data_IF_633580320732
#
_entry.id   IF_633580320732
#
_cell.length_a   1.000
_cell.length_b   1.000
_cell.length_c   1.000
_cell.angle_alpha   90.00
_cell.angle_beta   90.00
_cell.angle_gamma   90.00
#
_symmetry.space_group_name_H-M   'P 1'
#
loop_
_entity.id
_entity.type
_entity.pdbx_description
1 polymer ?
#
# COMPACT_ATOMS: atom_id res chain seq x y z
N UNK A 1 3.33 54.54 112.65
CA UNK A 1 3.87 53.19 112.83
C UNK A 1 1.97 52.60 112.51
N UNK A 2 2.09 51.72 111.35
CA UNK A 2 1.00 51.08 110.78
C UNK A 2 0.55 49.73 112.24
N UNK A 3 -0.59 50.16 112.58
CA UNK A 3 -1.08 48.89 113.55
C UNK A 3 -1.13 47.88 113.26
N UNK A 4 -0.48 46.33 113.99
CA UNK A 4 -0.47 45.59 113.25
C UNK A 4 -2.04 44.79 112.96
N UNK A 5 -2.88 44.98 113.50
CA UNK A 5 -4.17 45.05 112.98
C UNK A 5 -4.64 45.26 111.35
N UNK A 6 -4.18 46.56 111.13
CA UNK A 6 -4.44 47.23 109.52
C UNK A 6 -3.32 46.07 108.94
N UNK A 7 -2.30 45.66 109.41
CA UNK A 7 -1.58 44.63 108.63
C UNK A 7 -2.52 43.35 108.24
N UNK A 8 -3.02 42.82 109.42
CA UNK A 8 -3.70 41.54 109.26
C UNK A 8 -4.79 41.88 108.56
N UNK A 9 -5.44 42.80 108.63
CA UNK A 9 -6.90 42.95 107.42
C UNK A 9 -6.93 43.25 105.59
N UNK A 10 -4.82 43.84 105.46
CA UNK A 10 -4.31 43.66 104.18
C UNK A 10 -4.64 42.25 103.88
N UNK A 11 -3.56 41.25 104.96
CA UNK A 11 -3.59 40.08 104.07
C UNK A 11 -4.91 38.92 104.39
N UNK A 12 -5.27 39.30 104.74
CA UNK A 12 -6.99 38.83 105.12
C UNK A 12 -7.28 39.34 103.10
N UNK A 13 -7.43 40.20 102.98
CA UNK A 13 -7.99 40.92 101.91
C UNK A 13 -6.87 40.09 100.39
N UNK A 14 -5.93 40.10 100.48
CA UNK A 14 -4.29 39.61 99.63
C UNK A 14 -5.04 38.32 99.61
N UNK A 15 -5.62 37.98 100.51
CA UNK A 15 -5.76 35.93 100.44
C UNK A 15 -6.87 35.82 100.00
N UNK A 16 -7.97 36.59 99.94
CA UNK A 16 -9.11 36.45 99.60
C UNK A 16 -8.85 36.37 97.84
N UNK A 17 -7.80 37.71 97.84
CA UNK A 17 -7.73 37.58 96.21
C UNK A 17 -7.30 36.60 95.39
N UNK A 18 -6.00 36.09 96.22
CA UNK A 18 -5.34 34.75 95.70
C UNK A 18 -6.03 33.62 95.54
N UNK A 19 -7.55 33.49 96.29
CA UNK A 19 -7.98 32.29 96.31
C UNK A 19 -9.00 32.36 95.10
N UNK A 20 -9.39 33.68 94.80
CA UNK A 20 -10.52 33.82 93.32
C UNK A 20 -9.13 33.88 92.23
N UNK A 21 -8.26 33.89 92.71
CA UNK A 21 -7.72 33.29 91.11
C UNK A 21 -7.00 32.12 90.92
N UNK A 22 -6.90 31.38 92.13
CA UNK A 22 -7.04 29.99 92.04
C UNK A 22 -8.37 29.12 91.45
N UNK A 23 -9.31 29.45 91.56
CA UNK A 23 -10.62 29.29 90.85
C UNK A 23 -10.76 29.37 89.33
N UNK A 24 -9.93 31.00 88.79
CA UNK A 24 -10.44 31.25 87.20
C UNK A 24 -9.05 30.42 86.79
N UNK A 25 -7.82 29.88 87.16
CA UNK A 25 -6.98 29.27 87.23
C UNK A 25 -7.58 27.95 86.79
N UNK A 26 -8.45 27.73 88.13
CA UNK A 26 -9.05 26.29 87.58
C UNK A 26 -9.98 26.28 86.39
N UNK A 27 -11.07 27.26 86.15
CA UNK A 27 -11.68 27.40 85.15
C UNK A 27 -11.29 27.86 83.46
N UNK A 28 -9.71 28.22 83.48
CA UNK A 28 -9.09 27.89 82.62
C UNK A 28 -8.44 26.33 82.25
N UNK A 29 -8.32 25.60 83.04
CA UNK A 29 -7.75 24.17 82.51
C UNK A 29 -8.43 23.52 82.07
N UNK A 30 -10.23 23.37 81.83
CA UNK A 30 -10.39 22.38 80.85
C UNK A 30 -11.30 22.63 79.76
N UNK A 31 -10.91 24.61 78.65
CA UNK A 31 -11.51 24.37 77.87
C UNK A 31 -10.38 24.11 76.25
N UNK A 32 -8.96 23.28 76.66
CA UNK A 32 -7.97 23.05 75.35
C UNK A 32 -8.68 21.28 75.18
N UNK A 33 -9.70 21.13 75.06
CA UNK A 33 -9.75 19.69 74.79
C UNK A 33 -9.58 19.30 73.22
N UNK A 34 -9.98 20.37 72.25
CA UNK A 34 -9.55 20.61 70.76
C UNK A 34 -8.93 20.51 70.60
N UNK A 35 -7.55 20.98 71.16
CA UNK A 35 -5.85 21.12 70.62
C UNK A 35 -4.81 20.64 71.74
N UNK A 36 -5.45 19.51 72.69
CA UNK A 36 -4.27 18.76 73.31
C UNK A 36 -3.26 18.59 72.30
N UNK A 37 -1.94 18.37 73.19
CA UNK A 37 -0.49 17.63 73.12
C UNK A 37 -0.69 16.08 72.06
N UNK A 38 -1.41 15.23 72.20
CA UNK A 38 -2.13 14.40 72.46
C UNK A 38 -2.77 14.27 70.76
N UNK A 39 -3.52 15.35 70.38
CA UNK A 39 -4.14 15.64 68.80
C UNK A 39 -2.53 15.86 68.00
N UNK A 40 -1.80 16.64 68.25
CA UNK A 40 -0.71 16.66 67.76
C UNK A 40 0.16 15.74 67.61
N UNK A 41 0.63 14.66 69.00
CA UNK A 41 1.07 13.82 68.59
C UNK A 41 0.47 12.64 67.84
N UNK A 42 -0.60 12.53 67.75
CA UNK A 42 -1.41 11.49 67.06
C UNK A 42 -1.39 12.02 65.43
N UNK A 43 -1.60 12.99 64.87
CA UNK A 43 -0.95 13.71 63.70
C UNK A 43 0.45 13.27 63.20
N UNK A 44 0.89 13.62 64.37
CA UNK A 44 2.77 13.59 64.12
C UNK A 44 2.90 12.23 63.83
N UNK A 45 2.78 11.09 64.45
CA UNK A 45 2.59 9.31 64.63
C UNK A 45 1.99 9.21 63.14
N UNK A 46 0.87 9.41 62.41
CA UNK A 46 0.30 9.50 61.41
C UNK A 46 1.17 9.83 60.39
N UNK A 47 1.76 11.08 60.69
CA UNK A 47 2.49 11.87 59.22
C UNK A 47 3.76 10.98 58.94
N UNK A 48 4.22 10.71 60.42
CA UNK A 48 5.73 9.79 60.42
C UNK A 48 5.45 7.79 59.73
N UNK A 49 4.18 7.74 59.83
CA UNK A 49 4.00 6.77 59.01
C UNK A 49 3.96 6.76 57.42
N UNK A 50 3.40 7.91 57.01
CA UNK A 50 2.87 8.38 56.03
C UNK A 50 4.43 9.05 55.24
N UNK A 51 4.73 9.39 55.67
CA UNK A 51 6.80 9.45 55.71
C UNK A 51 7.17 8.29 55.21
N UNK A 52 7.02 7.07 56.54
CA UNK A 52 7.82 5.67 55.92
C UNK A 52 7.48 5.16 54.81
N UNK A 53 6.13 5.28 54.13
CA UNK A 53 5.59 4.81 53.21
C UNK A 53 5.87 5.39 51.65
N UNK A 54 6.24 6.32 51.53
CA UNK A 54 6.72 7.51 51.08
C UNK A 54 7.75 6.99 50.20
N UNK A 55 8.62 7.04 51.06
CA UNK A 55 10.17 6.37 51.26
C UNK A 55 9.93 4.98 50.82
N UNK A 56 9.48 3.82 51.28
CA UNK A 56 9.72 2.81 50.82
C UNK A 56 9.11 2.85 49.06
N UNK A 57 7.91 3.49 48.45
CA UNK A 57 8.01 3.75 47.69
C UNK A 57 8.61 4.44 46.28
N UNK A 58 9.23 5.29 46.74
CA UNK A 58 10.68 6.02 46.26
C UNK A 58 11.82 4.87 46.13
N UNK A 59 12.30 4.09 47.12
CA UNK A 59 12.90 3.11 47.20
C UNK A 59 12.43 2.03 45.74
N UNK A 60 11.51 1.96 46.14
CA UNK A 60 10.66 0.95 45.03
C UNK A 60 10.86 1.39 43.28
N UNK A 61 10.37 2.72 43.72
CA UNK A 61 10.90 3.33 42.39
C UNK A 61 11.97 3.16 41.60
N UNK A 62 12.94 3.78 42.40
CA UNK A 62 14.30 4.06 41.83
C UNK A 62 14.83 2.73 41.65
N UNK A 63 14.61 1.39 42.44
CA UNK A 63 15.09 0.01 42.07
C UNK A 63 14.69 0.25 41.07
N UNK A 64 12.81 0.22 40.30
CA UNK A 64 12.58 0.06 38.90
C UNK A 64 13.08 0.49 38.58
N UNK A 65 13.28 1.96 38.46
CA UNK A 65 14.20 2.58 36.98
C UNK A 65 15.30 2.18 37.30
N UNK A 66 16.18 1.34 37.94
CA UNK A 66 17.66 0.80 38.07
C UNK A 66 17.49 -0.02 37.07
N UNK A 67 16.44 -0.96 37.03
CA UNK A 67 15.92 -2.23 36.40
C UNK A 67 15.53 -2.24 35.04
N UNK A 68 14.82 -1.22 34.39
CA UNK A 68 14.10 -0.18 33.53
C UNK A 68 15.30 0.67 32.40
N UNK A 69 15.71 1.01 33.18
CA UNK A 69 16.94 2.45 32.73
C UNK A 69 18.04 1.93 32.08
N UNK A 70 18.08 0.19 31.86
CA UNK A 70 19.54 -0.34 30.92
C UNK A 70 18.48 -1.28 30.07
N UNK A 71 17.51 -1.71 30.04
CA UNK A 71 17.12 -2.80 29.21
C UNK A 71 16.04 -1.97 27.61
N UNK A 72 15.37 -1.20 28.27
CA UNK A 72 14.32 -0.42 27.36
C UNK A 72 15.02 0.69 26.21
N UNK A 73 15.81 1.61 26.80
CA UNK A 73 16.20 2.45 25.89
C UNK A 73 17.48 2.76 25.24
N UNK A 74 18.51 1.87 25.45
CA UNK A 74 19.92 1.32 24.49
C UNK A 74 19.05 0.61 23.94
N UNK A 75 18.38 -0.55 23.96
CA UNK A 75 17.56 -1.27 23.21
C UNK A 75 16.74 -0.57 21.98
N UNK A 76 16.19 0.45 22.60
CA UNK A 76 15.26 1.08 21.48
C UNK A 76 16.31 1.68 20.45
N UNK A 77 16.90 2.44 21.23
CA UNK A 77 18.40 3.56 20.18
C UNK A 77 19.13 2.27 19.26
N UNK A 78 19.44 0.96 20.17
CA UNK A 78 19.86 0.33 18.64
C UNK A 78 19.07 0.04 17.78
N UNK A 79 17.64 -0.56 18.51
CA UNK A 79 16.78 -0.67 16.49
C UNK A 79 16.20 0.62 16.02
N UNK A 80 16.67 2.09 16.42
CA UNK A 80 16.30 2.65 15.76
C UNK A 80 17.26 2.81 14.83
N UNK A 81 18.72 2.82 15.22
CA UNK A 81 19.62 2.55 14.18
C UNK A 81 19.79 1.53 12.88
N UNK A 82 19.31 0.58 13.36
CA UNK A 82 18.89 -0.61 12.98
C UNK A 82 18.12 -0.56 11.32
N UNK A 83 17.10 0.12 12.46
CA UNK A 83 15.94 0.62 11.03
C UNK A 83 16.34 1.62 10.06
N UNK A 84 17.10 2.95 10.70
CA UNK A 84 17.52 3.93 9.74
C UNK A 84 18.43 3.01 9.07
N UNK A 85 19.42 2.42 8.67
CA UNK A 85 20.18 1.49 7.87
C UNK A 85 19.41 0.51 7.00
N UNK A 86 18.36 -0.05 7.26
CA UNK A 86 17.65 -1.02 6.73
C UNK A 86 17.07 -0.22 5.63
N UNK A 87 16.64 1.37 6.18
CA UNK A 87 15.41 1.90 5.53
C UNK A 87 16.76 2.56 4.46
N UNK A 88 18.20 3.16 4.71
CA UNK A 88 18.79 3.83 3.44
C UNK A 88 19.39 2.52 2.49
N UNK A 89 19.79 1.10 3.01
CA UNK A 89 19.51 0.14 2.04
C UNK A 89 18.24 -0.36 1.02
N UNK A 90 17.48 0.10 2.24
CA UNK A 90 16.49 0.05 0.74
C UNK A 90 16.10 1.04 -0.11
N UNK A 91 16.24 2.51 -0.05
CA UNK A 91 16.43 3.44 -0.57
C UNK A 91 17.54 3.44 -1.82
N UNK A 92 18.73 2.57 -1.60
CA UNK A 92 19.86 2.52 -2.06
C UNK A 92 19.36 1.35 -3.45
N UNK A 93 18.31 0.36 -2.89
CA UNK A 93 18.25 -0.56 -3.62
C UNK A 93 17.54 0.02 -4.39
N UNK A 94 15.93 0.41 -4.69
CA UNK A 94 14.73 1.39 -5.07
C UNK A 94 16.02 2.09 -6.03
N UNK A 95 17.11 2.85 -5.77
CA UNK A 95 17.58 3.96 -6.95
C UNK A 95 18.17 2.92 -7.20
N UNK A 96 19.10 1.97 -7.47
CA UNK A 96 19.37 1.25 -8.52
C UNK A 96 18.13 0.06 -9.54
N UNK A 97 16.84 0.15 -8.62
CA UNK A 97 16.16 -0.51 -9.46
C UNK A 97 15.22 0.22 -10.58
N UNK A 98 15.45 1.87 -10.08
CA UNK A 98 14.79 3.09 -10.87
C UNK A 98 15.96 3.20 -12.17
N UNK A 99 17.25 3.22 -12.13
CA UNK A 99 18.32 3.60 -13.20
C UNK A 99 18.43 2.00 -13.82
N UNK A 100 18.00 0.91 -13.48
CA UNK A 100 17.96 -0.28 -14.63
C UNK A 100 16.75 -0.47 -15.09
N UNK A 101 15.40 0.39 -14.49
CA UNK A 101 14.32 0.19 -15.55
C UNK A 101 14.34 0.83 -16.28
N UNK A 102 15.02 2.45 -16.01
CA UNK A 102 15.50 3.73 -16.97
C UNK A 102 16.18 3.23 -18.24
N UNK A 103 17.31 2.18 -18.01
CA UNK A 103 18.29 1.69 -19.17
C UNK A 103 17.41 0.54 -19.89
N UNK A 104 16.47 -0.36 -19.35
CA UNK A 104 15.45 -1.47 -19.97
C UNK A 104 14.69 -0.67 -21.15
N UNK A 105 14.26 0.19 -20.46
CA UNK A 105 13.09 1.20 -21.47
C UNK A 105 13.82 2.19 -22.58
N UNK A 106 15.00 2.49 -22.25
CA UNK A 106 16.11 3.06 -23.64
C UNK A 106 16.16 2.00 -24.55
N UNK A 107 16.58 0.80 -23.89
CA UNK A 107 16.97 -0.30 -24.53
C UNK A 107 15.83 -0.55 -25.48
N UNK A 108 14.49 -0.54 -25.02
CA UNK A 108 13.09 -0.98 -25.74
C UNK A 108 12.72 -0.24 -26.57
N UNK A 109 12.87 1.26 -26.37
CA UNK A 109 12.73 2.29 -27.47
C UNK A 109 13.57 2.16 -28.56
N UNK A 110 14.99 2.16 -28.04
CA UNK A 110 15.84 1.66 -29.84
C UNK A 110 15.48 0.77 -30.52
N UNK A 111 15.19 -0.34 -29.53
CA UNK A 111 14.95 -1.57 -30.10
C UNK A 111 13.02 -1.22 -31.69
N UNK A 112 12.39 -0.96 -30.66
CA UNK A 112 11.77 -0.32 -31.45
C UNK A 112 11.55 0.30 -32.68
N UNK A 113 12.51 1.52 -32.72
CA UNK A 113 12.70 2.31 -33.76
C UNK A 113 14.04 1.54 -34.74
N UNK A 114 14.33 0.39 -34.32
CA UNK A 114 15.07 -0.07 -35.44
C UNK A 114 14.45 -1.00 -35.81
N UNK A 115 13.25 -1.57 -35.20
CA UNK A 115 12.45 -2.46 -36.16
C UNK A 115 11.20 -1.33 -37.07
N UNK A 116 10.88 -0.50 -36.76
CA UNK A 116 10.02 0.65 -37.54
C UNK A 116 11.03 0.80 -39.02
N UNK A 117 12.42 1.44 -38.38
CA UNK A 117 13.20 1.11 -39.70
C UNK A 117 13.31 0.13 -40.50
N UNK A 118 13.77 -1.13 -40.03
CA UNK A 118 13.29 -2.15 -40.69
C UNK A 118 12.10 -2.91 -41.61
N UNK A 119 11.57 -2.07 -40.99
CA UNK A 119 9.67 -2.47 -41.37
C UNK A 119 9.36 -2.06 -42.63
N UNK A 120 9.91 -0.62 -42.51
CA UNK A 120 9.73 0.22 -43.57
C UNK A 120 10.90 -0.02 -44.67
N UNK A 121 11.59 -0.35 -44.98
CA UNK A 121 12.79 -0.80 -45.70
C UNK A 121 12.12 -2.22 -45.92
N UNK A 122 11.33 -3.12 -45.97
CA UNK A 122 11.02 -4.28 -46.36
C UNK A 122 9.37 -3.92 -47.39
N UNK A 123 9.18 -2.83 -46.31
CA UNK A 123 7.39 -2.15 -47.06
C UNK A 123 8.19 -2.08 -48.42
N UNK A 124 9.06 -0.97 -48.83
CA UNK A 124 9.96 -0.39 -50.12
C UNK A 124 10.65 -1.29 -50.82
N UNK A 125 11.07 -2.18 -50.10
CA UNK A 125 11.59 -3.38 -50.78
C UNK A 125 10.28 -4.27 -52.00
N UNK A 126 9.44 -4.85 -51.04
CA UNK A 126 8.04 -5.44 -51.14
C UNK A 126 7.13 -4.61 -52.48
N UNK A 127 7.20 -3.11 -52.70
CA UNK A 127 6.59 -2.22 -53.43
C UNK A 127 7.73 -2.29 -54.94
N UNK A 128 8.88 -2.48 -54.51
CA UNK A 128 9.65 -2.17 -55.71
C UNK A 128 9.31 -3.37 -56.34
N UNK A 129 9.34 -5.15 -56.00
CA UNK A 129 9.11 -6.36 -56.22
C UNK A 129 8.01 -6.28 -56.87
N UNK A 130 6.54 -5.71 -56.34
CA UNK A 130 5.36 -5.75 -57.00
C UNK A 130 5.24 -5.00 -58.38
N UNK A 131 5.70 -3.34 -58.01
CA UNK A 131 5.93 -3.02 -59.20
C UNK A 131 7.21 -3.87 -60.56
N UNK A 132 8.23 -4.13 -60.08
CA UNK A 132 9.20 -4.89 -60.80
C UNK A 132 8.54 -6.31 -61.35
N UNK A 133 7.69 -7.11 -60.71
CA UNK A 133 7.18 -8.41 -61.18
C UNK A 133 5.78 -7.61 -61.73
N UNK A 134 5.19 -6.33 -61.73
CA UNK A 134 4.33 -6.05 -62.67
C UNK A 134 3.05 -6.79 -62.69
N UNK A 135 2.88 -7.26 -61.81
CA UNK A 135 1.15 -8.91 -61.06
C UNK A 135 0.50 -8.08 -61.67
N UNK A 136 -0.31 -8.01 -63.05
CA UNK A 136 -1.11 -7.44 -63.31
C UNK A 136 -2.35 -7.98 -62.57
N UNK A 137 -3.38 -7.21 -61.88
CA UNK A 137 -4.36 -7.20 -61.47
C UNK A 137 -5.17 -8.92 -62.17
N UNK A 138 -5.41 -9.87 -60.89
CA UNK A 138 -6.07 -10.58 -62.09
C UNK A 138 -7.40 -10.27 -62.32
N UNK A 139 -7.52 -10.27 -63.72
CA UNK A 139 -8.48 -10.25 -64.27
C UNK A 139 -9.66 -11.55 -64.85
N UNK A 140 -10.41 -11.70 -64.20
CA UNK A 140 -11.47 -12.43 -64.60
C UNK A 140 -11.75 -12.69 -65.81
N UNK A 141 -11.28 -13.87 -66.40
CA UNK A 141 -11.34 -14.53 -67.93
C UNK A 141 -13.17 -13.98 -68.50
N UNK A 142 -14.15 -13.91 -67.41
CA UNK A 142 -15.64 -14.41 -67.57
C UNK A 142 -16.06 -13.36 -68.25
N UNK A 143 -15.76 -12.03 -66.63
CA UNK A 143 -16.67 -11.23 -66.56
C UNK A 143 -15.60 -9.68 -67.02
N UNK A 144 -14.23 -10.26 -67.04
CA UNK A 144 -12.65 -8.83 -67.00
C UNK A 144 -12.86 -8.29 -65.60
N UNK A 145 -13.18 -8.43 -64.81
CA UNK A 145 -13.52 -8.22 -63.50
C UNK A 145 -12.36 -8.15 -62.52
N UNK A 146 -11.77 -7.16 -61.18
CA UNK A 146 -10.69 -7.48 -61.09
C UNK A 146 -11.16 -8.61 -59.44
N UNK A 147 -11.27 -9.98 -60.02
CA UNK A 147 -11.54 -11.22 -59.24
C UNK A 147 -11.06 -12.23 -59.95
N UNK A 148 -10.59 -13.58 -59.04
CA UNK A 148 -10.55 -15.07 -59.74
C UNK A 148 -11.52 -15.35 -60.53
N UNK A 149 -11.43 -15.80 -61.51
CA UNK A 149 -12.43 -16.45 -62.27
C UNK A 149 -13.67 -17.92 -60.91
N UNK A 150 -13.28 -18.40 -60.21
CA UNK A 150 -13.58 -18.95 -58.93
C UNK A 150 -14.53 -18.32 -57.84
N UNK A 151 -14.01 -17.00 -58.11
CA UNK A 151 -15.05 -16.18 -57.16
C UNK A 151 -16.52 -15.16 -58.02
N UNK A 152 -16.20 -15.81 -59.44
CA UNK A 152 -17.29 -14.99 -60.30
C UNK A 152 -18.66 -14.74 -60.07
N UNK A 153 -19.67 -13.83 -59.69
CA UNK A 153 -20.88 -13.67 -59.58
C UNK A 153 -21.45 -14.40 -61.16
N UNK A 154 -20.83 -14.49 -62.11
CA UNK A 154 -21.65 -14.61 -63.48
C UNK A 154 -21.04 -16.42 -63.38
N UNK A 155 -20.35 -17.00 -62.32
CA UNK A 155 -20.00 -18.78 -62.69
C UNK A 155 -21.13 -19.40 -63.07
N UNK A 156 -22.26 -19.35 -61.91
CA UNK A 156 -23.31 -20.16 -62.55
C UNK A 156 -23.81 -20.11 -64.19
N UNK A 157 -23.41 -19.04 -64.91
CA UNK A 157 -23.69 -18.82 -66.42
C UNK A 157 -22.84 -20.00 -66.71
N UNK A 158 -21.45 -20.47 -66.31
CA UNK A 158 -20.28 -20.95 -66.58
C UNK A 158 -20.86 -22.43 -67.02
N UNK A 159 -21.57 -22.62 -65.48
CA UNK A 159 -22.04 -23.89 -65.03
C UNK A 159 -23.06 -24.73 -66.44
N UNK A 160 -23.76 -23.46 -66.50
CA UNK A 160 -25.54 -23.96 -67.60
C UNK A 160 -24.21 -24.29 -68.83
N UNK A 161 -23.44 -23.39 -69.07
CA UNK A 161 -22.81 -23.38 -70.47
C UNK A 161 -21.90 -25.00 -70.72
N UNK A 162 -21.35 -24.92 -69.86
CA UNK A 162 -20.57 -26.26 -69.82
C UNK A 162 -21.52 -27.37 -69.78
N UNK A 163 -22.79 -27.64 -68.94
CA UNK A 163 -24.21 -27.85 -68.72
C UNK A 163 -24.39 -28.67 -70.47
N UNK A 164 -24.54 -27.43 -71.30
CA UNK A 164 -25.06 -27.55 -72.58
C UNK A 164 -23.77 -28.32 -73.31
N UNK A 165 -22.55 -27.73 -73.78
CA UNK A 165 -21.37 -28.46 -74.03
C UNK A 165 -21.11 -30.27 -73.68
N UNK A 166 -21.09 -30.40 -72.70
CA UNK A 166 -21.74 -31.70 -72.07
C UNK A 166 -22.46 -32.36 -72.80
N UNK A 167 -23.98 -32.17 -72.97
CA UNK A 167 -24.53 -32.40 -73.69
C UNK A 167 -24.84 -32.67 -75.16
N UNK A 168 -24.05 -31.56 -75.84
CA UNK A 168 -23.68 -31.95 -77.02
C UNK A 168 -22.95 -32.77 -77.52
N UNK A 169 -21.50 -33.20 -76.56
CA UNK A 169 -21.20 -34.23 -76.94
C UNK A 169 -21.44 -35.75 -76.13
N UNK A 170 -22.76 -35.63 -75.80
CA UNK A 170 -23.71 -36.96 -75.04
C UNK A 170 -25.07 -37.01 -76.42
N UNK A 171 -24.32 -37.03 -77.92
CA UNK A 171 -25.31 -37.14 -78.75
C UNK A 171 -25.14 -38.47 -79.62
N UNK A 172 -24.04 -39.32 -78.70
CA UNK A 172 -24.45 -40.80 -79.25
C UNK A 172 -24.50 -41.97 -78.16
N UNK A 173 -26.16 -42.71 -77.93
CA UNK A 173 -26.06 -43.83 -78.95
C UNK A 173 -25.61 -45.06 -77.92
N UNK A 174 -26.82 -45.22 -77.14
CA UNK A 174 -26.55 -46.39 -76.35
C UNK A 174 -27.02 -47.67 -77.22
N UNK A 175 -26.26 -48.34 -77.53
CA UNK A 175 -26.14 -50.17 -78.01
C UNK A 175 -27.08 -50.28 -79.12
N UNK A 176 -26.48 -50.60 -80.32
CA UNK A 176 -26.33 -51.37 -81.06
C UNK A 176 -25.33 -51.49 -82.08
N UNK A 177 -24.79 -52.89 -82.58
CA UNK A 177 -23.05 -53.61 -83.07
C UNK A 177 -23.13 -52.48 -84.64
N UNK A 178 -22.02 -52.31 -85.00
CA UNK A 178 -21.32 -52.72 -86.81
C UNK A 178 -20.68 -51.16 -86.82
N UNK A 179 -19.62 -51.05 -87.78
CA UNK A 179 -18.86 -50.80 -88.91
C UNK A 179 -18.37 -49.24 -88.79
N UNK A 180 -16.97 -48.69 -88.03
CA UNK A 180 -16.36 -47.64 -89.46
C UNK A 180 -17.42 -46.53 -89.49
N UNK A 181 -16.65 -45.52 -87.99
CA UNK A 181 -16.90 -44.02 -88.13
C UNK A 181 -15.71 -43.52 -88.48
N UNK A 182 -14.46 -43.30 -89.55
CA UNK A 182 -13.28 -42.41 -89.53
C UNK A 182 -14.21 -41.69 -90.14
N UNK A 183 -13.88 -39.98 -89.80
CA UNK A 183 -14.27 -38.87 -89.28
C UNK A 183 -13.81 -37.87 -89.14
N UNK A 184 -13.00 -37.16 -89.52
CA UNK A 184 -12.19 -36.36 -88.96
C UNK A 184 -12.66 -35.10 -88.52
N UNK A 185 -12.74 -33.84 -87.81
CA UNK A 185 -12.27 -32.33 -88.28
C UNK A 185 -11.26 -31.80 -87.11
N UNK A 186 -10.70 -31.23 -87.93
CA UNK A 186 -9.82 -30.59 -87.32
C UNK A 186 -10.20 -28.89 -86.99
N UNK A 187 -9.92 -28.06 -86.07
CA UNK A 187 -9.46 -26.68 -86.19
C UNK A 187 -8.86 -26.08 -85.14
N UNK A 188 -7.29 -25.93 -85.56
CA UNK A 188 -6.70 -24.97 -84.53
C UNK A 188 -7.53 -23.92 -84.28
N UNK A 189 -6.72 -23.05 -82.75
CA UNK A 189 -6.29 -21.55 -83.42
C UNK A 189 -5.12 -22.07 -81.29
N UNK A 190 -3.91 -20.95 -81.93
CA UNK A 190 -3.14 -20.47 -80.62
C UNK A 190 -3.32 -18.98 -80.54
#
# INVERSE_FOLDING_TARGET
MVSNTQRIQELERRIGELDGLDERVRDLAPNNQNSGPTVTQQQVASLAQDYANLLARVAAIERRDAATGTSGAPQMEDRIKALEQATAGMQAAITVLQNGQAALQDSLNDTIEDCNVSVTAIREELAGIDAATGKKPLKCWLCQGPHRAAACPHQSKLSAIKASIAQEEQGCGEDDEDEDCAHMSAARLG
#
